data_IF_158884566277
#
_entry.id   IF_158884566277
#
_cell.length_a   1.000
_cell.length_b   1.000
_cell.length_c   1.000
_cell.angle_alpha   90.00
_cell.angle_beta   90.00
_cell.angle_gamma   90.00
#
_symmetry.space_group_name_H-M   'P 1'
#
loop_
_entity.id
_entity.type
_entity.pdbx_description
1 polymer ?
#
# COMPACT_ATOMS: atom_id res chain seq x y z
N UNK A 1 -4.52 18.29 10.96
CA UNK A 1 -5.70 17.92 11.87
C UNK A 1 -6.02 16.46 11.13
N UNK A 2 -5.37 15.45 11.45
CA UNK A 2 -5.04 13.84 10.91
C UNK A 2 -7.10 13.25 11.70
N UNK A 3 -7.93 13.00 10.21
CA UNK A 3 -8.75 12.13 10.38
C UNK A 3 -8.57 10.71 10.82
N UNK A 4 -8.18 10.42 12.44
CA UNK A 4 -8.18 9.11 12.84
C UNK A 4 -9.49 8.20 12.61
N UNK A 5 -9.02 7.50 11.32
CA UNK A 5 -9.98 6.10 10.67
C UNK A 5 -10.07 5.29 11.71
N UNK A 6 -11.89 5.42 12.35
CA UNK A 6 -12.24 4.54 13.12
C UNK A 6 -12.67 3.12 12.77
N UNK A 7 -11.70 1.73 12.69
CA UNK A 7 -11.75 1.02 12.42
C UNK A 7 -12.96 0.25 13.44
N UNK A 8 -14.43 0.30 13.33
CA UNK A 8 -15.01 -0.26 14.16
C UNK A 8 -15.29 -1.73 13.54
N UNK A 9 -15.12 -2.78 13.87
CA UNK A 9 -15.68 -4.39 13.88
C UNK A 9 -16.99 -4.08 13.49
N UNK A 10 -17.95 -3.78 12.73
CA UNK A 10 -18.99 -3.82 12.04
C UNK A 10 -19.15 -5.60 11.81
N UNK A 11 -20.00 -5.72 12.92
CA UNK A 11 -20.24 -7.73 12.83
C UNK A 11 -20.61 -8.35 11.50
N UNK A 12 -20.81 -7.07 11.09
CA UNK A 12 -21.56 -7.32 9.32
C UNK A 12 -20.86 -7.00 7.99
N UNK A 13 -19.50 -6.81 8.36
CA UNK A 13 -18.48 -6.69 7.19
C UNK A 13 -17.56 -7.50 7.32
N UNK A 14 -17.14 -8.51 6.22
CA UNK A 14 -15.91 -9.08 5.66
C UNK A 14 -14.76 -8.90 5.66
N UNK A 15 -13.32 -9.36 6.34
CA UNK A 15 -12.03 -8.80 5.84
C UNK A 15 -11.56 -8.00 4.80
N UNK A 16 -12.84 -8.83 3.80
CA UNK A 16 -12.29 -8.01 2.30
C UNK A 16 -12.87 -7.22 2.12
N UNK A 17 -14.02 -6.91 2.42
CA UNK A 17 -15.05 -5.55 2.54
C UNK A 17 -14.35 -4.38 2.72
N UNK A 18 -14.31 -4.31 4.48
CA UNK A 18 -12.98 -3.64 5.10
C UNK A 18 -11.56 -3.67 4.51
N UNK A 19 -10.68 -4.14 4.05
CA UNK A 19 -9.60 -3.99 3.12
C UNK A 19 -10.18 -3.10 2.15
N UNK A 20 -11.27 -3.29 1.00
CA UNK A 20 -11.37 -2.73 -0.16
C UNK A 20 -12.10 -1.25 0.45
N UNK A 21 -12.58 -1.07 1.64
CA UNK A 21 -13.32 0.55 2.33
C UNK A 21 -11.67 0.79 2.47
N UNK A 22 -10.93 0.45 2.92
CA UNK A 22 -10.29 1.10 3.16
C UNK A 22 -9.12 1.87 2.25
N UNK A 23 -8.72 0.92 1.02
CA UNK A 23 -8.07 1.48 0.24
C UNK A 23 -8.77 2.24 -0.94
N UNK A 24 -10.02 2.22 -1.34
CA UNK A 24 -11.11 3.25 -1.96
C UNK A 24 -11.15 4.67 -1.07
N UNK A 25 -10.84 4.63 0.13
CA UNK A 25 -10.96 5.92 1.21
C UNK A 25 -8.97 6.34 0.69
N UNK A 26 -8.33 5.76 1.15
CA UNK A 26 -6.62 6.23 0.92
C UNK A 26 -6.53 6.71 -0.30
N UNK A 27 -7.02 5.82 -1.01
CA UNK A 27 -7.03 6.30 -2.97
C UNK A 27 -7.74 7.80 -3.15
N UNK A 28 -9.00 7.82 -2.93
CA UNK A 28 -10.10 8.92 -3.06
C UNK A 28 -10.22 9.89 -3.02
N UNK A 29 -9.57 10.16 -1.50
CA UNK A 29 -9.87 10.96 -0.05
C UNK A 29 -8.64 11.52 0.40
N UNK A 30 -7.66 10.70 0.35
CA UNK A 30 -6.12 11.37 0.75
C UNK A 30 -5.71 12.25 -0.14
N UNK A 31 -5.02 13.41 0.32
CA UNK A 31 -4.88 14.34 -1.34
C UNK A 31 -3.26 14.37 -0.85
N UNK A 32 -2.52 13.60 0.08
CA UNK A 32 -0.89 13.41 0.20
C UNK A 32 -0.65 12.88 -0.97
N UNK A 33 0.84 13.72 -1.17
CA UNK A 33 1.37 13.48 -2.33
C UNK A 33 0.69 13.86 -3.70
N UNK A 34 -0.37 14.71 -3.60
CA UNK A 34 -0.97 15.75 -4.34
C UNK A 34 -2.00 15.13 -5.08
N UNK A 35 -2.99 16.14 -5.73
CA UNK A 35 -4.44 15.11 -6.48
C UNK A 35 -3.79 14.61 -8.13
N UNK A 36 -3.06 14.70 -8.49
CA UNK A 36 -2.04 14.24 -9.69
C UNK A 36 -1.58 13.02 -9.84
N UNK A 37 -1.83 12.22 -8.47
CA UNK A 37 -1.19 11.02 -8.27
C UNK A 37 -1.51 9.70 -9.06
N UNK A 38 -0.75 9.48 -9.64
CA UNK A 38 -1.21 8.40 -10.69
C UNK A 38 -0.92 6.89 -9.85
N UNK A 39 -2.47 6.58 -9.34
CA UNK A 39 -2.68 5.57 -8.54
C UNK A 39 -2.62 3.66 -9.08
N UNK A 40 -2.78 3.93 -10.23
CA UNK A 40 -2.78 2.39 -10.82
C UNK A 40 -0.94 2.39 -11.24
N UNK A 41 -0.10 3.46 -11.27
CA UNK A 41 1.32 3.35 -11.61
C UNK A 41 2.06 2.53 -10.36
N UNK A 42 2.88 1.52 -10.29
CA UNK A 42 3.53 1.11 -9.21
C UNK A 42 5.14 1.81 -8.82
N UNK A 43 5.05 3.06 -9.70
CA UNK A 43 6.58 3.67 -9.80
C UNK A 43 5.60 5.11 -9.38
N UNK A 44 5.32 5.69 -7.96
CA UNK A 44 5.20 7.36 -7.43
C UNK A 44 6.53 8.03 -7.56
N UNK A 45 6.76 8.85 -8.50
CA UNK A 45 8.37 9.61 -9.04
C UNK A 45 8.23 10.31 -7.60
N UNK A 46 9.97 10.72 -7.19
CA UNK A 46 9.53 11.25 -5.74
C UNK A 46 9.59 10.97 -4.82
N UNK A 47 8.61 9.74 -4.27
CA UNK A 47 8.11 9.50 -3.46
C UNK A 47 8.28 7.83 -3.29
N UNK A 48 8.20 6.89 -4.00
CA UNK A 48 8.28 5.58 -3.90
C UNK A 48 8.54 4.54 -4.94
N UNK A 49 8.79 3.12 -4.83
CA UNK A 49 8.62 2.50 -5.61
C UNK A 49 8.04 1.39 -4.88
N UNK A 50 6.54 0.68 -5.39
CA UNK A 50 6.54 -0.87 -5.24
C UNK A 50 6.50 -1.63 -6.12
N UNK A 51 7.78 -2.22 -5.36
CA UNK A 51 8.58 -3.11 -6.28
C UNK A 51 8.81 -4.64 -5.40
N UNK A 52 8.95 -5.35 -5.76
CA UNK A 52 9.45 -6.89 -5.09
C UNK A 52 10.51 -6.72 -4.00
N UNK A 53 10.87 -7.46 -3.01
CA UNK A 53 11.73 -7.52 -2.15
C UNK A 53 13.02 -8.34 -3.20
N UNK A 54 14.46 -6.95 -3.17
CA UNK A 54 16.06 -7.44 -3.46
C UNK A 54 16.11 -6.15 -4.82
N UNK A 55 14.52 -5.79 -5.04
CA UNK A 55 14.55 -4.82 -6.33
C UNK A 55 15.05 -3.43 -6.02
N UNK A 56 16.08 -3.11 -6.99
CA UNK A 56 16.82 -1.78 -6.45
C UNK A 56 16.80 -0.51 -7.27
N UNK A 57 16.14 -1.36 -8.81
CA UNK A 57 15.92 -0.05 -9.52
C UNK A 57 14.66 0.71 -9.33
N UNK A 58 14.83 2.17 -10.26
CA UNK A 58 13.92 2.85 -10.10
C UNK A 58 12.58 2.86 -10.92
N UNK A 59 13.15 1.93 -11.69
CA UNK A 59 11.96 1.48 -13.16
C UNK A 59 12.09 -0.17 -13.17
N UNK A 60 11.55 -0.54 -12.29
CA UNK A 60 10.85 -1.70 -12.24
C UNK A 60 10.01 -2.18 -13.59
N UNK A 61 10.42 -3.51 -14.03
CA UNK A 61 9.53 -4.16 -14.78
C UNK A 61 8.25 -4.59 -14.15
N UNK A 62 7.13 -4.79 -15.05
CA UNK A 62 5.57 -5.26 -14.50
C UNK A 62 5.72 -7.05 -13.33
N UNK A 63 6.69 -7.88 -13.81
CA UNK A 63 7.32 -9.10 -12.44
C UNK A 63 7.96 -8.18 -11.89
N UNK A 64 8.57 -7.79 -11.74
CA UNK A 64 9.39 -6.87 -10.37
C UNK A 64 8.42 -5.74 -9.53
N UNK A 65 7.30 -5.70 -10.00
CA UNK A 65 6.60 -5.03 -8.98
C UNK A 65 5.64 -6.01 -8.24
N UNK A 66 5.26 -5.50 -6.62
CA UNK A 66 4.58 -6.01 -5.87
C UNK A 66 3.27 -6.95 -6.74
N UNK A 67 2.96 -7.89 -6.02
CA UNK A 67 1.99 -9.02 -6.51
C UNK A 67 0.64 -7.71 -6.49
N UNK A 68 -0.26 -8.10 -7.85
CA UNK A 68 -1.64 -8.13 -8.02
C UNK A 68 -2.37 -7.96 -6.74
N UNK A 69 -2.46 -8.65 -6.39
CA UNK A 69 -2.93 -9.19 -4.26
C UNK A 69 -3.19 -8.20 -3.62
N UNK A 70 -1.28 -7.60 -3.59
CA UNK A 70 -0.75 -6.58 -2.17
C UNK A 70 -0.73 -5.52 -2.90
N UNK A 71 -0.35 -4.89 -3.85
CA UNK A 71 0.37 -4.02 -4.04
C UNK A 71 -0.73 -2.41 -3.71
N UNK A 72 -2.29 -2.57 -4.10
CA UNK A 72 -3.34 -1.82 -3.80
C UNK A 72 -3.46 -1.76 -1.93
N UNK A 73 -3.33 -2.51 -1.44
CA UNK A 73 -3.14 -2.30 0.01
C UNK A 73 -1.60 -1.34 0.21
N UNK A 74 -0.74 -2.16 -0.17
CA UNK A 74 0.24 -1.36 -0.02
C UNK A 74 0.44 0.13 -0.03
N UNK A 75 -0.43 0.78 -1.45
CA UNK A 75 -0.14 2.12 -1.91
C UNK A 75 -1.44 2.43 -0.42
N UNK A 76 -2.30 2.17 -0.54
CA UNK A 76 -3.22 2.60 0.64
C UNK A 76 -2.74 2.64 1.65
N UNK A 77 -1.93 1.90 2.44
CA UNK A 77 -1.14 1.90 3.59
C UNK A 77 0.09 3.18 3.80
N UNK A 78 0.83 2.69 2.56
CA UNK A 78 2.10 3.93 2.52
C UNK A 78 1.10 5.37 2.73
N UNK A 79 0.45 5.39 1.66
CA UNK A 79 -0.31 6.86 1.70
C UNK A 79 -0.87 7.17 2.62
N UNK A 80 -1.47 6.46 3.97
CA UNK A 80 -2.25 6.87 5.00
C UNK A 80 -0.83 6.51 5.95
N UNK A 81 -0.21 6.24 6.12
CA UNK A 81 0.54 6.60 7.25
C UNK A 81 1.35 7.34 7.26
N UNK A 82 1.86 8.44 5.40
CA UNK A 82 2.54 9.55 5.24
C UNK A 82 1.45 10.94 5.37
N UNK A 83 0.26 10.10 5.25
CA UNK A 83 -0.99 11.35 5.61
C UNK A 83 -0.69 12.00 6.74
N UNK A 84 -0.33 10.78 7.92
CA UNK A 84 -1.04 10.96 9.58
C UNK A 84 0.19 11.49 10.04
N UNK A 85 1.43 10.38 9.95
CA UNK A 85 2.73 11.30 10.63
C UNK A 85 3.72 10.84 9.29
N UNK A 86 4.58 11.79 8.97
CA UNK A 86 5.63 12.38 8.20
C UNK A 86 6.90 11.47 8.30
N UNK A 87 6.89 10.40 8.15
CA UNK A 87 8.26 9.69 8.91
C UNK A 87 9.08 9.63 7.76
N UNK A 88 10.12 10.32 8.13
CA UNK A 88 11.11 10.97 7.78
C UNK A 88 12.26 9.94 6.89
N UNK A 89 12.25 9.06 6.96
CA UNK A 89 12.82 7.55 6.81
C UNK A 89 12.09 6.95 5.25
N UNK A 90 11.15 6.94 5.24
CA UNK A 90 9.61 5.98 4.49
C UNK A 90 10.31 4.64 4.24
N UNK A 91 11.23 3.58 5.52
CA UNK A 91 11.13 2.99 5.70
C UNK A 91 9.32 1.71 5.44
N UNK A 92 8.49 2.37 5.35
CA UNK A 92 7.29 1.27 5.20
C UNK A 92 7.34 1.10 3.98
N UNK A 93 7.85 1.41 2.78
CA UNK A 93 7.92 0.64 1.54
C UNK A 93 8.91 -0.61 1.36
N UNK A 94 10.04 -0.67 2.18
CA UNK A 94 10.57 -1.49 2.78
C UNK A 94 9.78 -2.43 3.45
N UNK A 95 9.27 -1.95 4.52
CA UNK A 95 8.28 -3.16 5.08
C UNK A 95 7.76 -4.08 4.33
N UNK A 96 6.66 -3.66 3.58
CA UNK A 96 5.75 -3.61 2.91
C UNK A 96 6.27 -4.62 1.87
N UNK A 97 7.78 -4.29 1.14
CA UNK A 97 8.20 -5.12 0.69
C UNK A 97 8.34 -6.95 1.09
N UNK A 98 9.12 -6.77 2.63
CA UNK A 98 9.19 -7.92 3.04
C UNK A 98 7.60 -8.77 3.45
N UNK A 99 7.13 -8.21 4.24
CA UNK A 99 5.65 -8.84 4.23
C UNK A 99 5.14 -9.54 2.50
N UNK A 100 5.11 -8.72 1.44
CA UNK A 100 4.54 -9.33 0.67
C UNK A 100 5.41 -10.86 0.21
N UNK A 101 6.85 -10.54 0.54
CA UNK A 101 7.57 -11.75 0.19
C UNK A 101 7.22 -12.67 1.08
N UNK A 102 7.12 -12.46 2.39
CA UNK A 102 6.86 -13.53 3.45
C UNK A 102 5.29 -13.92 2.74
N UNK A 103 4.40 -13.53 2.68
CA UNK A 103 3.09 -13.93 2.61
C UNK A 103 3.38 -14.90 1.10
N UNK A 104 3.80 -14.54 0.14
CA UNK A 104 3.88 -15.57 -0.90
C UNK A 104 5.01 -16.18 -0.63
N UNK A 105 6.21 -17.00 0.44
CA UNK A 105 6.78 -17.69 0.78
C UNK A 105 5.86 -19.14 1.37
N UNK A 106 4.85 -17.86 2.32
CA UNK A 106 4.82 -19.24 3.33
C UNK A 106 2.91 -19.53 2.95
N UNK A 107 2.59 -18.76 1.87
CA UNK A 107 0.79 -18.85 1.77
C UNK A 107 0.83 -19.44 0.05
N UNK A 108 1.81 -19.52 -0.09
CA UNK A 108 1.34 -19.29 -2.07
C UNK A 108 0.92 -18.35 -3.22
N UNK A 109 0.57 -17.05 -1.75
CA UNK A 109 -0.29 -16.11 -2.57
C UNK A 109 0.10 -14.71 -1.28
N UNK A 110 -0.38 -13.76 -2.43
CA UNK A 110 0.34 -12.31 -1.64
C UNK A 110 -1.13 -11.92 -0.66
N UNK A 111 -2.09 -12.39 -0.59
CA UNK A 111 -3.59 -11.88 -0.05
C UNK A 111 -3.44 -12.14 1.39
N UNK A 112 -4.40 -10.61 1.63
CA UNK A 112 -4.32 -10.54 3.37
C UNK A 112 -5.76 -10.11 3.86
N UNK A 113 -6.90 -10.48 3.05
CA UNK A 113 -7.97 -10.86 3.72
C UNK A 113 -8.32 -11.69 3.70
#
# INVERSE_FOLDING_TARGET
MAEIFLFKPKATLTAAENLEAFISQCRDQLTVFGSDLTWEDPVWPNITVFAKLGIITRKPILEETQDPAFIDFAKAYFRYQQGHSLSRAKNESKALRAVEAALLQVNGNANID
#
